data_IF_388816468731
#
_entry.id   IF_388816468731
#
_cell.length_a   1.000
_cell.length_b   1.000
_cell.length_c   1.000
_cell.angle_alpha   90.00
_cell.angle_beta   90.00
_cell.angle_gamma   90.00
#
_symmetry.space_group_name_H-M   'P 1'
#
loop_
_entity.id
_entity.type
_entity.pdbx_description
1 polymer ?
#
# COMPACT_ATOMS: atom_id res chain seq x y z
N UNK A 1 -3.64 16.97 22.37
CA UNK A 1 -4.50 15.79 21.44
C UNK A 1 -4.30 14.53 22.03
N UNK A 2 -4.91 14.50 22.71
CA UNK A 2 -5.43 12.96 23.68
C UNK A 2 -5.35 11.78 22.51
N UNK A 3 -4.46 11.00 22.76
CA UNK A 3 -4.12 10.05 22.34
C UNK A 3 -5.20 8.77 22.77
N UNK A 4 -6.64 8.99 21.94
CA UNK A 4 -7.94 7.72 22.36
C UNK A 4 -7.63 6.77 21.18
N UNK A 5 -7.24 5.48 20.95
CA UNK A 5 -6.64 4.57 20.61
C UNK A 5 -8.49 3.98 19.78
N UNK A 6 -9.48 4.11 20.62
CA UNK A 6 -10.30 3.83 20.41
C UNK A 6 -11.53 4.94 19.24
N UNK A 7 -10.63 5.97 19.57
CA UNK A 7 -11.38 7.16 18.96
C UNK A 7 -10.38 7.09 17.37
N UNK A 8 -9.51 6.53 17.26
CA UNK A 8 -8.74 6.40 15.97
C UNK A 8 -9.39 5.56 14.94
N UNK A 9 -9.78 4.59 15.55
CA UNK A 9 -10.72 3.48 14.52
C UNK A 9 -12.09 4.09 13.98
N UNK A 10 -12.40 5.51 14.92
CA UNK A 10 -13.62 5.94 14.29
C UNK A 10 -13.59 7.05 13.05
N UNK A 11 -12.44 7.85 12.96
CA UNK A 11 -11.93 8.60 11.57
C UNK A 11 -11.78 7.70 10.40
N UNK A 12 -11.09 6.53 10.63
CA UNK A 12 -11.25 5.41 9.49
C UNK A 12 -12.73 5.33 8.92
N UNK A 13 -13.61 5.21 9.78
CA UNK A 13 -15.08 4.81 9.42
C UNK A 13 -15.74 5.89 9.03
N UNK A 14 -15.62 7.26 9.54
CA UNK A 14 -15.97 8.62 9.06
C UNK A 14 -15.23 9.10 7.61
N UNK A 15 -14.00 8.83 7.58
CA UNK A 15 -13.20 8.83 5.85
C UNK A 15 -13.11 7.46 5.36
N UNK A 16 -13.49 7.02 4.80
CA UNK A 16 -13.00 5.72 3.96
C UNK A 16 -12.18 6.22 2.98
N UNK A 17 -11.88 7.01 2.48
CA UNK A 17 -10.73 7.65 1.51
C UNK A 17 -9.13 7.19 2.47
N UNK A 18 -9.18 7.46 3.75
CA UNK A 18 -7.86 6.85 4.25
C UNK A 18 -7.65 5.40 4.25
N UNK A 19 -8.59 4.63 4.12
CA UNK A 19 -8.46 3.27 4.04
C UNK A 19 -7.95 2.77 2.72
N UNK A 20 -8.29 3.60 1.49
CA UNK A 20 -7.36 3.85 0.15
C UNK A 20 -5.82 4.46 0.42
N UNK A 21 -5.20 3.37 0.90
CA UNK A 21 -3.22 3.44 1.02
C UNK A 21 -3.18 3.79 -0.50
N UNK A 22 -3.14 3.49 -0.82
CA UNK A 22 -2.56 2.94 -2.73
C UNK A 22 -3.63 4.88 -3.59
N UNK A 23 -4.09 4.98 -3.12
CA UNK A 23 -5.41 6.94 -3.44
C UNK A 23 -4.65 7.42 -2.65
N UNK A 24 -3.87 7.40 -1.55
CA UNK A 24 -3.46 8.40 -0.68
C UNK A 24 -2.23 8.70 -1.02
N UNK A 25 -1.03 7.81 -1.64
CA UNK A 25 0.51 7.60 -2.02
C UNK A 25 -0.09 8.39 -3.39
N UNK A 26 -1.35 8.08 -4.79
CA UNK A 26 -1.27 8.67 -5.82
C UNK A 26 -1.66 9.91 -5.48
N UNK A 27 -2.04 10.70 -4.73
CA UNK A 27 -2.29 12.02 -4.80
C UNK A 27 -1.23 12.60 -4.27
N UNK A 28 -0.33 12.31 -3.09
CA UNK A 28 0.48 13.11 -2.70
C UNK A 28 1.63 12.86 -4.08
N UNK A 29 1.73 11.90 -4.93
CA UNK A 29 2.83 11.58 -5.79
C UNK A 29 2.18 12.73 -7.22
N UNK A 30 0.72 13.13 -7.18
CA UNK A 30 0.30 13.63 -7.97
C UNK A 30 0.86 15.25 -7.96
N UNK A 31 0.94 15.41 -6.33
CA UNK A 31 0.73 17.32 -5.98
C UNK A 31 2.45 17.46 -6.33
N UNK A 32 3.28 16.80 -5.64
CA UNK A 32 4.72 16.68 -5.95
C UNK A 32 5.57 16.48 -7.38
N UNK A 33 4.91 15.65 -8.30
CA UNK A 33 5.42 15.06 -9.56
C UNK A 33 4.94 15.51 -10.49
N UNK A 34 3.34 15.49 -10.25
CA UNK A 34 1.96 15.68 -11.42
C UNK A 34 1.82 14.03 -11.85
N UNK A 35 0.62 14.16 -12.89
CA UNK A 35 -0.02 12.85 -12.69
C UNK A 35 0.78 11.66 -13.66
N UNK A 36 1.40 12.53 -14.58
CA UNK A 36 2.32 11.23 -15.40
C UNK A 36 2.76 10.55 -14.99
N UNK A 37 3.80 11.48 -14.06
CA UNK A 37 4.83 10.75 -13.00
C UNK A 37 4.29 9.69 -12.20
N UNK A 38 3.00 10.22 -11.54
CA UNK A 38 2.79 9.27 -10.31
C UNK A 38 2.00 8.28 -10.57
N UNK A 39 1.15 8.60 -12.03
CA UNK A 39 0.38 7.13 -12.45
C UNK A 39 1.75 6.00 -13.17
N UNK A 40 2.62 6.62 -13.54
CA UNK A 40 3.74 5.44 -13.93
C UNK A 40 4.85 4.61 -12.88
N UNK A 41 4.39 5.35 -11.93
CA UNK A 41 5.12 4.89 -10.64
C UNK A 41 3.74 4.01 -9.62
N UNK A 42 2.78 4.29 -9.67
CA UNK A 42 1.78 3.24 -9.66
C UNK A 42 1.60 2.16 -9.94
N UNK A 43 1.69 2.24 -11.50
CA UNK A 43 1.68 0.84 -12.40
C UNK A 43 3.03 0.14 -12.03
N UNK A 44 4.25 0.28 -11.58
CA UNK A 44 5.30 -0.40 -11.05
C UNK A 44 5.62 -0.51 -9.58
N UNK A 45 4.58 0.10 -8.71
CA UNK A 45 4.55 0.04 -7.48
C UNK A 45 4.70 -1.53 -7.07
N UNK A 46 3.68 -2.73 -7.06
CA UNK A 46 3.67 -3.51 -6.85
C UNK A 46 4.71 -4.44 -7.71
N UNK A 47 5.51 -4.42 -8.40
CA UNK A 47 6.95 -5.03 -9.14
C UNK A 47 7.64 -4.78 -8.81
N UNK A 48 7.79 -3.99 -8.76
CA UNK A 48 9.68 -2.91 -8.63
C UNK A 48 9.45 -2.19 -7.30
N UNK A 49 8.41 -0.92 -7.15
CA UNK A 49 9.01 0.02 -6.33
C UNK A 49 8.92 -0.69 -4.88
N UNK A 50 7.37 -1.61 -4.66
CA UNK A 50 7.19 -2.19 -3.26
C UNK A 50 8.88 -3.07 -2.35
N UNK A 51 8.73 -4.12 -3.56
CA UNK A 51 10.28 -4.73 -2.80
C UNK A 51 11.09 -3.78 -2.71
N UNK A 52 11.96 -2.72 -3.55
CA UNK A 52 12.77 -1.81 -3.05
C UNK A 52 12.68 -1.37 -1.67
N UNK A 53 11.17 -0.40 -1.50
CA UNK A 53 11.18 0.21 -0.39
C UNK A 53 11.13 -0.75 0.72
N UNK A 54 10.87 -2.24 0.95
CA UNK A 54 10.84 -2.59 1.99
C UNK A 54 12.61 -3.25 2.14
N UNK A 55 13.68 -3.46 0.92
CA UNK A 55 14.61 -3.58 1.43
C UNK A 55 15.69 -2.12 1.82
N UNK A 56 14.91 -1.13 1.55
CA UNK A 56 15.89 0.32 1.87
C UNK A 56 15.20 0.30 3.12
N UNK A 57 13.80 -0.08 3.72
CA UNK A 57 13.56 -0.10 5.14
C UNK A 57 14.55 -0.97 5.63
N UNK A 58 14.71 -1.87 5.76
CA UNK A 58 16.12 -2.65 6.34
C UNK A 58 17.28 -2.31 6.44
N UNK A 59 17.42 -1.34 6.18
CA UNK A 59 18.76 -0.63 5.94
C UNK A 59 18.63 0.96 7.22
N UNK A 60 17.08 1.06 7.50
CA UNK A 60 17.59 2.47 8.31
C UNK A 60 17.78 2.00 9.86
N UNK A 61 17.87 2.55 10.83
CA UNK A 61 17.83 2.55 12.12
C UNK A 61 16.52 2.11 12.43
N UNK A 62 16.79 0.45 13.17
CA UNK A 62 15.28 -0.06 13.80
C UNK A 62 14.77 0.76 14.56
N UNK A 63 13.38 0.26 14.77
CA UNK A 63 12.36 0.64 15.87
C UNK A 63 11.31 -1.15 15.04
N UNK A 64 10.46 -0.68 16.61
CA UNK A 64 9.40 -1.63 17.11
C UNK A 64 8.08 -1.42 15.73
N UNK A 65 7.77 -0.33 15.45
CA UNK A 65 7.05 0.15 14.38
C UNK A 65 7.82 0.14 12.71
N UNK A 66 8.85 0.03 12.62
CA UNK A 66 9.59 0.14 11.42
C UNK A 66 9.94 -1.80 11.40
N UNK A 67 9.99 -2.85 12.20
CA UNK A 67 9.65 -4.33 12.56
C UNK A 67 8.26 -4.85 11.99
N UNK A 68 7.66 -4.48 12.88
CA UNK A 68 6.11 -4.20 12.56
C UNK A 68 5.28 -4.27 10.61
N UNK A 69 6.10 -2.73 10.38
CA UNK A 69 5.72 -2.71 9.13
C UNK A 69 6.43 -3.27 8.31
N UNK A 70 7.44 -3.70 7.98
CA UNK A 70 8.55 -4.63 7.44
C UNK A 70 8.11 -5.77 7.43
N UNK A 71 7.66 -6.45 8.05
CA UNK A 71 6.66 -8.13 8.54
C UNK A 71 5.57 -7.63 7.65
N UNK A 72 4.40 -6.56 7.69
CA UNK A 72 3.46 -6.61 7.27
C UNK A 72 3.69 -6.76 5.86
N UNK A 73 4.56 -5.81 5.26
CA UNK A 73 4.89 -5.73 3.87
C UNK A 73 5.19 -7.00 2.95
N UNK A 74 5.85 -7.72 3.73
CA UNK A 74 6.56 -9.10 3.30
C UNK A 74 5.84 -9.87 3.45
N UNK A 75 4.74 -9.95 4.47
CA UNK A 75 3.05 -10.98 4.20
C UNK A 75 2.39 -10.30 2.88
N UNK A 76 2.14 -9.57 2.33
CA UNK A 76 1.32 -8.79 1.53
C UNK A 76 1.62 -9.91 0.67
N UNK A 77 0.46 -10.13 -0.43
CA UNK A 77 0.82 -10.42 -1.58
C UNK A 77 0.82 -9.80 -2.61
N UNK A 78 1.77 -10.06 -3.81
CA UNK A 78 2.30 -9.69 -4.60
C UNK A 78 0.98 -9.66 -5.60
N UNK A 79 0.94 -7.98 -6.28
CA UNK A 79 -0.47 -7.90 -7.10
C UNK A 79 -0.19 -8.59 -8.66
N UNK A 80 1.04 -9.45 -8.54
CA UNK A 80 0.89 -10.73 -9.74
C UNK A 80 0.29 -12.30 -9.05
N UNK A 81 0.59 -12.04 -7.66
CA UNK A 81 0.07 -13.53 -7.19
C UNK A 81 -1.58 -13.39 -6.86
N UNK A 82 -1.68 -11.56 -6.61
CA UNK A 82 -3.31 -11.62 -6.36
C UNK A 82 -3.80 -11.72 -7.83
N UNK A 83 -3.58 -11.26 -8.82
CA UNK A 83 -4.00 -11.61 -10.15
C UNK A 83 -3.71 -13.16 -10.80
N UNK A 84 -2.95 -14.39 -10.55
CA UNK A 84 -2.16 -15.65 -10.57
C UNK A 84 -3.45 -15.96 -9.72
N UNK A 85 -4.22 -15.84 -8.50
CA UNK A 85 -4.98 -16.20 -7.44
C UNK A 85 -6.37 -16.11 -7.62
N UNK A 86 -6.54 -15.16 -9.05
CA UNK A 86 -7.65 -14.45 -9.08
C UNK A 86 -7.95 -15.32 -10.45
N UNK A 87 -6.77 -15.33 -10.81
CA UNK A 87 -6.77 -16.62 -12.34
C UNK A 87 -7.08 -17.84 -11.88
N UNK A 88 -6.60 -18.52 -11.02
CA UNK A 88 -6.74 -19.87 -10.32
C UNK A 88 -7.89 -20.01 -9.58
N UNK A 89 -8.50 -19.31 -8.95
CA UNK A 89 -9.84 -19.17 -8.19
C UNK A 89 -11.04 -19.10 -8.97
N UNK A 90 -11.23 -19.00 -9.71
CA UNK A 90 -11.61 -19.63 -11.25
C UNK A 90 -13.19 -18.72 -11.58
N UNK A 91 -13.00 -17.32 -11.42
CA UNK A 91 -13.93 -16.33 -11.94
C UNK A 91 -13.80 -15.84 -13.19
N UNK A 92 -14.22 -16.86 -14.13
CA UNK A 92 -14.46 -17.29 -15.10
C UNK A 92 -15.50 -16.03 -15.76
N UNK A 93 -15.59 -14.87 -15.35
CA UNK A 93 -16.47 -13.92 -16.14
C UNK A 93 -16.67 -13.88 -17.54
N UNK A 94 -16.87 -14.61 -17.94
CA UNK A 94 -17.43 -14.34 -19.40
C UNK A 94 -18.11 -13.81 -19.88
N UNK A 95 -17.85 -12.25 -21.03
CA UNK A 95 -18.12 -11.38 -21.48
C UNK A 95 -19.66 -11.36 -21.21
#
# INVERSE_FOLDING_TARGET
>A
MVLDESRSFDDLTEFPRFRDVKGLIHQDFILEFGEDVASKFLERWPIVFNQKVIQQSKSLPTSSDLEELIYCAEGAPSEEELEETLISDGFNYVL
#
